data_IF_244850116527
#
_entry.id   IF_244850116527
#
_cell.length_a   1.000
_cell.length_b   1.000
_cell.length_c   1.000
_cell.angle_alpha   90.00
_cell.angle_beta   90.00
_cell.angle_gamma   90.00
#
_symmetry.space_group_name_H-M   'P 1'
#
loop_
_entity.id
_entity.type
_entity.pdbx_description
1 polymer ?
#
# COMPACT_ATOMS: atom_id res chain seq x y z
N UNK A 1 -18.61 30.07 43.33
CA UNK A 1 -18.38 28.81 42.00
C UNK A 1 -17.01 29.67 41.01
N UNK A 2 -15.82 29.34 41.06
CA UNK A 2 -14.93 29.87 40.35
C UNK A 2 -15.36 29.81 38.74
N UNK A 3 -15.02 30.79 38.17
CA UNK A 3 -15.35 31.53 36.79
C UNK A 3 -13.97 30.32 35.62
N UNK A 4 -13.25 29.27 36.32
CA UNK A 4 -12.06 29.36 35.74
C UNK A 4 -11.57 27.85 34.76
N UNK A 5 -13.30 27.17 34.43
CA UNK A 5 -12.91 25.97 33.22
C UNK A 5 -13.27 26.27 32.25
N UNK A 6 -12.69 27.13 31.41
CA UNK A 6 -13.58 27.16 29.76
C UNK A 6 -12.36 27.35 29.08
N UNK A 7 -11.17 27.42 29.58
CA UNK A 7 -10.16 27.45 28.60
C UNK A 7 -9.58 26.37 27.86
N UNK A 8 -10.24 25.02 27.25
CA UNK A 8 -9.98 24.35 26.91
C UNK A 8 -10.07 24.23 25.32
N UNK A 9 -8.53 23.84 24.95
CA UNK A 9 -8.17 23.88 23.92
C UNK A 9 -8.18 24.54 22.45
N UNK A 10 -8.36 25.37 22.17
CA UNK A 10 -8.41 26.36 21.21
C UNK A 10 -6.49 26.44 20.72
N UNK A 11 -5.61 24.72 20.59
CA UNK A 11 -4.69 25.28 19.84
C UNK A 11 -4.43 25.26 18.66
N UNK A 12 -4.26 26.70 18.12
CA UNK A 12 -4.08 27.52 16.66
C UNK A 12 -3.84 26.59 15.98
N UNK A 13 -4.74 25.82 14.96
CA UNK A 13 -4.71 25.39 13.55
C UNK A 13 -3.60 26.42 12.59
N UNK A 14 -2.54 26.40 12.62
CA UNK A 14 -1.67 27.02 11.62
C UNK A 14 -2.63 25.61 10.30
N UNK A 15 -3.49 26.25 9.63
CA UNK A 15 -3.57 25.40 8.24
C UNK A 15 -1.94 25.52 7.45
N UNK A 16 -1.33 24.69 7.53
CA UNK A 16 -0.04 24.55 6.22
C UNK A 16 -0.50 25.41 5.04
N UNK A 17 0.53 26.56 4.99
CA UNK A 17 0.51 27.30 3.78
C UNK A 17 0.88 26.19 2.60
N UNK A 18 -0.14 26.10 1.86
CA UNK A 18 -0.59 25.31 0.69
C UNK A 18 -1.89 24.54 0.56
N UNK A 19 -2.36 24.34 1.62
CA UNK A 19 -3.63 23.52 1.54
C UNK A 19 -5.02 23.78 0.77
N UNK A 20 -5.17 24.80 0.59
CA UNK A 20 -6.28 24.96 -0.68
C UNK A 20 -5.34 25.09 -2.21
N UNK A 21 -4.28 24.71 -2.49
CA UNK A 21 -3.83 24.25 -3.36
C UNK A 21 -3.76 22.95 -3.72
N UNK A 22 -3.51 22.17 -2.48
CA UNK A 22 -3.33 20.88 -2.32
C UNK A 22 -4.83 20.02 -2.55
N UNK A 23 -5.54 20.76 -1.83
CA UNK A 23 -7.12 20.57 -2.13
C UNK A 23 -7.88 20.54 -3.50
N UNK A 24 -7.67 21.39 -3.94
CA UNK A 24 -7.65 22.16 -5.26
C UNK A 24 -7.12 20.75 -6.55
N UNK A 25 -5.79 20.93 -6.10
CA UNK A 25 -4.99 19.24 -6.94
C UNK A 25 -5.69 18.18 -6.41
N UNK A 26 -5.80 17.61 -5.06
CA UNK A 26 -6.81 16.73 -5.15
C UNK A 26 -8.30 16.26 -5.26
N UNK A 27 -8.75 17.32 -5.68
CA UNK A 27 -10.28 17.41 -6.50
C UNK A 27 -10.22 17.52 -8.08
N UNK A 28 -9.14 18.09 -8.62
CA UNK A 28 -8.77 17.48 -9.91
C UNK A 28 -8.32 16.48 -10.09
N UNK A 29 -7.25 16.01 -9.53
CA UNK A 29 -6.89 14.14 -9.62
C UNK A 29 -8.13 13.27 -9.60
N UNK A 30 -8.97 13.45 -8.48
CA UNK A 30 -10.27 12.80 -7.98
C UNK A 30 -11.45 12.72 -9.64
N UNK A 31 -11.12 13.76 -10.47
CA UNK A 31 -12.25 14.17 -11.26
C UNK A 31 -11.36 13.38 -12.14
N UNK A 32 -10.08 13.29 -12.64
CA UNK A 32 -9.39 12.26 -13.87
C UNK A 32 -9.59 11.11 -13.45
N UNK A 33 -9.59 10.76 -12.66
CA UNK A 33 -9.85 9.43 -12.00
C UNK A 33 -11.02 8.87 -12.56
N UNK A 34 -12.20 9.73 -12.20
CA UNK A 34 -13.33 9.22 -12.57
C UNK A 34 -14.09 8.78 -13.48
N UNK A 35 -13.41 9.88 -14.67
CA UNK A 35 -13.49 9.39 -15.96
C UNK A 35 -12.54 8.28 -16.62
N UNK A 36 -11.63 8.03 -15.90
CA UNK A 36 -10.66 6.47 -16.62
C UNK A 36 -10.84 5.81 -16.13
N UNK A 37 -11.82 5.87 -15.01
CA UNK A 37 -12.81 4.38 -14.79
C UNK A 37 -13.78 4.40 -15.50
N UNK A 38 -14.61 5.38 -16.12
CA UNK A 38 -15.74 4.85 -16.52
C UNK A 38 -15.38 4.13 -18.08
N UNK A 39 -14.08 4.67 -18.15
CA UNK A 39 -13.42 3.88 -19.66
C UNK A 39 -13.02 2.50 -19.40
N UNK A 40 -12.89 2.20 -17.85
CA UNK A 40 -12.45 0.79 -17.84
C UNK A 40 -13.57 -0.15 -18.06
N UNK A 41 -13.33 -1.53 -18.74
CA UNK A 41 -14.35 -2.33 -18.66
C UNK A 41 -14.20 -3.71 -17.72
N UNK A 42 -14.95 -4.31 -17.99
CA UNK A 42 -14.67 -5.92 -17.42
C UNK A 42 -13.99 -6.41 -18.26
N UNK A 43 -12.82 -7.19 -17.91
CA UNK A 43 -11.73 -7.58 -18.57
C UNK A 43 -10.54 -7.17 -19.49
N UNK A 44 -10.21 -5.78 -18.86
CA UNK A 44 -9.64 -5.03 -19.53
C UNK A 44 -8.40 -5.13 -19.47
N UNK A 45 -7.24 -5.01 -20.23
CA UNK A 45 -6.00 -5.17 -19.55
C UNK A 45 -5.35 -4.75 -18.47
N UNK A 46 -4.74 -5.80 -17.62
CA UNK A 46 -3.69 -5.09 -16.59
C UNK A 46 -2.94 -4.49 -16.83
N UNK A 47 -2.40 -3.62 -17.95
CA UNK A 47 -1.47 -2.17 -18.07
C UNK A 47 -2.69 -1.16 -17.60
N UNK A 48 -3.84 -1.29 -18.71
CA UNK A 48 -5.05 -0.41 -17.88
C UNK A 48 -5.36 0.04 -16.91
N UNK A 49 -5.18 -1.09 -15.84
CA UNK A 49 -5.01 -0.63 -14.42
C UNK A 49 -3.80 -0.20 -13.57
N UNK A 50 -2.50 -0.12 -14.48
CA UNK A 50 -1.84 0.53 -13.71
C UNK A 50 -1.55 1.93 -14.04
N UNK A 51 -2.15 2.45 -14.80
CA UNK A 51 -2.44 3.93 -15.40
C UNK A 51 -3.10 4.15 -14.05
N UNK A 52 -4.32 3.98 -13.29
CA UNK A 52 -5.41 4.05 -12.80
C UNK A 52 -4.85 3.87 -11.25
N UNK A 53 -4.26 2.87 -10.71
CA UNK A 53 -3.01 2.87 -9.82
C UNK A 53 -2.29 3.98 -9.00
N UNK A 54 -1.51 4.20 -10.30
CA UNK A 54 -0.55 5.23 -10.22
C UNK A 54 -1.03 6.37 -10.26
N UNK A 55 -2.15 6.73 -10.97
CA UNK A 55 -2.96 7.97 -10.16
C UNK A 55 -3.67 8.34 -9.09
N UNK A 56 -4.27 6.32 -8.33
CA UNK A 56 -4.93 6.81 -7.24
C UNK A 56 -3.47 6.96 -6.24
N UNK A 57 -2.58 6.16 -6.47
CA UNK A 57 -1.39 6.10 -5.26
C UNK A 57 -0.81 7.58 -5.29
N UNK A 58 -0.71 8.76 -6.35
CA UNK A 58 -0.45 9.95 -6.91
C UNK A 58 -1.97 10.61 -6.01
N UNK A 59 -2.70 10.50 -6.01
CA UNK A 59 -4.07 11.12 -5.35
C UNK A 59 -4.02 11.02 -3.77
N UNK A 60 -3.46 9.62 -3.28
CA UNK A 60 -3.39 9.06 -1.88
C UNK A 60 -2.27 10.11 -1.42
N UNK A 61 -1.21 10.29 -1.95
CA UNK A 61 -0.51 10.90 -1.28
C UNK A 61 -0.35 12.76 -1.29
N UNK A 62 -1.40 12.89 -2.38
CA UNK A 62 -1.47 14.18 -1.65
C UNK A 62 -2.87 14.62 -0.81
N UNK A 63 -3.42 13.47 -0.66
CA UNK A 63 -4.37 13.81 0.47
C UNK A 63 -4.09 12.83 1.99
N UNK A 64 -2.87 11.92 2.27
CA UNK A 64 -2.18 11.54 3.19
C UNK A 64 -1.35 13.17 3.69
N UNK A 65 -0.80 14.30 3.27
CA UNK A 65 0.04 15.11 3.15
C UNK A 65 -1.50 16.35 3.59
N UNK A 66 -2.62 16.27 3.41
CA UNK A 66 -3.71 17.30 4.00
C UNK A 66 -3.96 16.35 5.24
N UNK A 67 -3.90 15.25 5.31
CA UNK A 67 -4.13 14.87 7.31
C UNK A 67 -3.63 14.79 7.61
N UNK A 68 -3.49 14.88 9.16
CA UNK A 68 -2.40 14.99 10.26
C UNK A 68 -1.70 13.70 9.90
N UNK A 69 -0.15 13.82 10.65
CA UNK A 69 0.74 12.53 10.59
C UNK A 69 0.22 11.41 10.84
N UNK A 70 -0.25 10.09 10.21
CA UNK A 70 -0.72 9.25 11.00
C UNK A 70 0.74 8.07 11.27
N UNK A 71 0.95 7.85 12.51
CA UNK A 71 1.81 7.38 13.06
C UNK A 71 1.00 5.68 13.78
N UNK A 72 1.48 5.15 13.08
CA UNK A 72 0.86 3.69 13.06
C UNK A 72 1.60 2.70 14.21
N UNK A 73 0.88 2.76 15.30
CA UNK A 73 1.87 2.36 16.45
C UNK A 73 1.33 0.84 16.26
N UNK A 74 -0.01 -0.13 15.47
CA UNK A 74 -0.28 -1.17 15.91
C UNK A 74 -1.12 -1.24 17.23
N UNK A 75 -1.22 -0.18 17.94
CA UNK A 75 -2.45 -0.33 19.37
C UNK A 75 -3.51 -0.09 19.05
N UNK A 76 -4.11 -0.77 19.95
CA UNK A 76 -5.99 -0.66 20.35
C UNK A 76 -6.09 0.81 20.84
N UNK A 77 -5.46 1.05 21.68
CA UNK A 77 -5.84 2.08 22.29
C UNK A 77 -5.08 3.82 22.06
N UNK A 78 -4.23 3.46 21.11
CA UNK A 78 -3.18 4.88 20.74
C UNK A 78 -3.19 4.29 19.10
N UNK A 79 -3.70 3.77 18.02
CA UNK A 79 -3.50 3.71 16.62
C UNK A 79 -2.72 4.51 16.14
N UNK A 80 -2.95 6.12 16.61
CA UNK A 80 -2.01 7.17 15.89
C UNK A 80 -1.25 7.55 17.04
N UNK A 81 -1.07 6.78 17.87
CA UNK A 81 0.16 7.47 18.69
C UNK A 81 1.61 7.85 18.70
N UNK A 82 2.68 8.20 19.45
CA UNK A 82 3.79 8.54 18.93
C UNK A 82 4.42 6.84 18.76
N UNK A 83 5.36 6.46 17.84
CA UNK A 83 6.30 5.53 17.78
C UNK A 83 7.29 5.30 18.55
N UNK A 84 7.71 4.38 19.09
CA UNK A 84 8.81 3.63 19.63
C UNK A 84 9.86 3.25 18.96
N UNK A 85 11.10 4.13 19.18
CA UNK A 85 12.13 3.86 17.68
C UNK A 85 12.55 2.72 18.87
N UNK A 86 12.63 2.47 20.00
CA UNK A 86 13.48 1.74 21.13
C UNK A 86 12.80 0.58 21.56
N UNK A 87 11.55 -0.22 20.52
CA UNK A 87 10.66 -0.90 21.20
C UNK A 87 12.07 -2.58 21.14
N UNK A 88 11.89 -2.97 22.18
CA UNK A 88 12.35 -4.79 22.21
C UNK A 88 11.47 -5.67 21.34
N UNK A 89 12.48 -6.89 20.80
CA UNK A 89 11.73 -7.28 19.88
C UNK A 89 10.08 -8.32 20.84
N UNK A 90 9.44 -8.31 20.21
CA UNK A 90 8.02 -8.67 20.41
C UNK A 90 7.17 -7.44 20.98
N UNK A 91 7.86 -6.19 21.17
CA UNK A 91 6.83 -5.48 21.53
C UNK A 91 5.93 -4.64 20.59
N UNK A 92 4.98 -3.87 20.83
CA UNK A 92 3.77 -2.82 20.01
C UNK A 92 4.84 -1.87 19.37
N UNK A 93 4.46 -1.24 18.70
CA UNK A 93 5.61 0.12 18.46
C UNK A 93 4.97 1.33 18.64
N UNK A 94 3.84 1.26 20.00
CA UNK A 94 3.58 2.53 21.03
C UNK A 94 4.25 3.21 21.81
N UNK A 95 4.70 4.27 21.85
CA UNK A 95 5.58 4.66 22.67
C UNK A 95 5.22 4.76 24.12
N UNK A 96 3.50 5.06 23.80
CA UNK A 96 2.79 5.48 25.51
C UNK A 96 2.41 4.19 25.92
N UNK A 97 2.21 2.93 25.09
CA UNK A 97 2.20 1.90 26.07
C UNK A 97 3.61 1.21 26.46
N UNK A 98 4.57 1.14 25.28
CA UNK A 98 5.79 0.98 25.77
C UNK A 98 6.73 2.02 26.95
N UNK A 99 6.34 3.20 27.41
CA UNK A 99 6.69 4.31 28.65
C UNK A 99 5.95 3.19 29.58
N UNK A 100 4.62 2.94 29.73
CA UNK A 100 4.55 2.83 30.58
C UNK A 100 4.03 1.48 31.19
N UNK A 101 4.57 0.41 30.31
CA UNK A 101 4.87 -0.66 30.44
C UNK A 101 6.57 -0.62 31.28
N UNK A 102 7.64 0.18 30.82
CA UNK A 102 9.27 0.47 31.22
C UNK A 102 8.73 0.99 32.85
N UNK A 103 8.05 1.64 32.77
CA UNK A 103 7.86 2.49 34.26
C UNK A 103 6.78 1.33 35.70
N UNK A 104 5.73 0.29 34.50
CA UNK A 104 5.79 -0.81 35.42
C UNK A 104 6.97 -1.72 35.99
N UNK A 105 7.71 -2.22 34.38
CA UNK A 105 8.99 -3.11 35.07
C UNK A 105 9.55 -2.22 35.79
N UNK A 106 10.02 -1.16 36.02
CA UNK A 106 11.00 -0.41 37.07
C UNK A 106 10.30 -0.63 38.60
N UNK A 107 9.23 -0.01 38.64
CA UNK A 107 8.30 -0.02 40.04
C UNK A 107 8.23 -1.60 40.41
N UNK A 108 8.07 -2.32 39.68
CA UNK A 108 7.69 -4.08 40.07
C UNK A 108 9.17 -4.76 40.37
N UNK A 109 10.06 -4.27 40.49
CA UNK A 109 11.59 -4.92 40.60
C UNK A 109 11.80 -6.66 39.39
N UNK A 110 12.14 -6.57 38.56
CA UNK A 110 12.03 -7.26 37.04
C UNK A 110 11.25 -8.86 37.70
N UNK A 111 10.22 -9.02 37.48
CA UNK A 111 9.29 -10.31 37.36
C UNK A 111 7.58 -10.17 36.88
N UNK A 112 7.29 -9.78 35.59
CA UNK A 112 6.13 -9.91 35.32
C UNK A 112 6.66 -9.43 33.29
N UNK A 113 6.61 -11.09 32.81
CA UNK A 113 6.90 -10.88 31.45
C UNK A 113 5.20 -11.20 31.15
N UNK A 114 4.29 -10.83 31.08
CA UNK A 114 2.92 -10.64 30.27
C UNK A 114 2.85 -10.30 28.76
N UNK A 115 2.11 -11.36 28.58
CA UNK A 115 2.65 -12.13 26.89
C UNK A 115 1.84 -10.57 25.92
N UNK A 116 2.58 -10.56 25.54
CA UNK A 116 1.60 -9.34 24.39
C UNK A 116 0.79 -9.76 23.63
N UNK A 117 -0.29 -9.65 23.44
CA UNK A 117 -1.33 -9.99 21.96
C UNK A 117 0.17 -10.00 21.13
N UNK A 118 -0.47 -10.72 19.96
CA UNK A 118 0.32 -11.06 18.67
C UNK A 118 0.10 -10.24 18.48
N UNK A 119 1.51 -9.24 17.72
CA UNK A 119 1.99 -8.41 16.46
C UNK A 119 0.75 -8.53 15.21
N UNK A 120 -0.24 -8.55 15.20
CA UNK A 120 -1.63 -8.19 14.27
C UNK A 120 -0.65 -7.57 13.15
N UNK A 121 -0.03 -8.46 12.12
CA UNK A 121 0.57 -8.30 11.18
C UNK A 121 0.44 -6.58 11.19
N UNK A 122 1.50 -5.89 11.23
CA UNK A 122 1.57 -4.73 11.70
C UNK A 122 1.98 -3.95 10.34
N UNK A 123 1.30 -3.50 9.36
CA UNK A 123 0.82 -2.96 8.00
C UNK A 123 1.62 -1.51 8.39
N UNK A 124 2.70 -1.62 7.67
CA UNK A 124 3.80 -0.29 7.53
C UNK A 124 3.59 0.75 7.59
N UNK A 125 2.31 1.07 6.89
CA UNK A 125 1.53 2.50 6.66
C UNK A 125 0.65 2.74 7.61
N UNK A 126 -0.40 1.82 7.91
CA UNK A 126 -1.65 1.93 8.86
C UNK A 126 -2.33 2.60 8.44
N UNK A 127 -2.76 2.28 6.91
CA UNK A 127 -3.90 2.45 5.79
C UNK A 127 -4.50 0.85 5.89
N UNK A 128 -5.60 0.90 5.83
CA UNK A 128 -6.69 0.08 5.73
C UNK A 128 -6.04 -0.51 4.14
N UNK A 129 -6.45 -2.23 4.26
CA UNK A 129 -6.02 -2.85 3.51
C UNK A 129 -7.08 -3.70 3.19
N UNK A 130 -7.82 -3.64 1.78
CA UNK A 130 -9.33 -4.52 1.82
C UNK A 130 -9.03 -5.91 1.54
N UNK A 131 -9.93 -6.53 2.43
CA UNK A 131 -9.75 -8.13 1.82
C UNK A 131 -9.93 -8.47 0.66
N UNK A 132 -9.79 -9.68 -0.12
CA UNK A 132 -10.30 -10.07 -1.70
C UNK A 132 -11.68 -10.43 -1.13
N UNK A 133 -12.55 -10.61 -2.27
CA UNK A 133 -11.87 -10.82 -3.92
C UNK A 133 -11.88 -9.20 -4.50
N UNK A 134 -10.75 -9.27 -5.05
CA UNK A 134 -10.31 -7.20 -5.41
C UNK A 134 -11.06 -7.99 -7.44
N UNK A 135 -12.07 -7.12 -7.58
CA UNK A 135 -12.36 -6.96 -9.15
C UNK A 135 -12.77 -5.63 -9.32
N UNK A 136 -12.97 -5.28 -10.69
CA UNK A 136 -13.11 -4.04 -11.38
C UNK A 136 -14.67 -3.73 -10.08
N UNK A 137 -15.46 -3.81 -9.85
CA UNK A 137 -16.82 -3.72 -9.00
C UNK A 137 -16.47 -3.10 -7.92
N UNK A 138 -15.60 -3.99 -6.74
CA UNK A 138 -14.81 -3.64 -5.69
C UNK A 138 -14.18 -2.07 -6.05
N UNK A 139 -13.62 -2.25 -7.22
CA UNK A 139 -12.48 -1.01 -7.07
C UNK A 139 -13.57 -0.05 -7.88
N UNK A 140 -14.83 0.14 -8.00
CA UNK A 140 -15.62 1.19 -8.22
C UNK A 140 -16.60 1.62 -7.39
N UNK A 141 -16.86 0.50 -6.70
CA UNK A 141 -17.51 0.71 -5.01
C UNK A 141 -16.58 1.65 -3.84
N UNK A 142 -15.39 1.57 -4.29
CA UNK A 142 -14.28 2.26 -3.29
C UNK A 142 -14.11 3.25 -4.20
N UNK A 143 -14.41 3.70 -5.40
CA UNK A 143 -14.32 4.78 -6.17
C UNK A 143 -15.53 6.15 -5.90
N UNK A 144 -16.29 5.66 -5.71
CA UNK A 144 -17.67 5.91 -5.45
C UNK A 144 -17.89 6.52 -4.02
N UNK A 145 -17.31 5.65 -3.35
CA UNK A 145 -17.54 6.06 -1.94
C UNK A 145 -15.97 7.49 -1.66
N UNK A 146 -15.27 7.49 -2.68
CA UNK A 146 -14.54 8.70 -2.60
C UNK A 146 -14.89 9.84 -3.23
N UNK A 147 -15.50 9.74 -4.50
CA UNK A 147 -16.06 10.85 -4.76
C UNK A 147 -17.43 11.57 -3.89
N UNK A 148 -18.27 10.54 -3.32
CA UNK A 148 -19.07 11.31 -2.38
C UNK A 148 -18.58 11.63 -1.19
N UNK A 149 -17.52 11.12 -0.71
CA UNK A 149 -16.38 11.85 0.51
C UNK A 149 -16.36 13.48 -0.33
N UNK A 150 -15.75 13.49 -1.47
CA UNK A 150 -14.82 14.23 -2.14
C UNK A 150 -15.83 15.39 -2.45
N UNK A 151 -17.21 15.49 -2.57
CA UNK A 151 -18.42 16.53 -2.62
C UNK A 151 -18.40 16.95 -1.25
N UNK A 152 -18.41 16.07 0.00
CA UNK A 152 -18.25 17.05 1.18
C UNK A 152 -17.25 17.49 1.48
N UNK A 153 -15.45 17.53 1.28
CA UNK A 153 -14.70 17.90 1.53
C UNK A 153 -14.36 19.05 0.77
N UNK A 154 -14.10 19.96 1.86
CA UNK A 154 -13.89 21.92 2.34
C UNK A 154 -12.47 21.69 2.59
N UNK A 155 -12.72 23.24 2.59
CA UNK A 155 -11.02 23.63 3.36
C UNK A 155 -11.31 23.73 4.51
N UNK A 156 -12.45 23.88 5.47
CA UNK A 156 -12.49 23.93 6.78
C UNK A 156 -13.35 22.76 6.99
N UNK A 157 -12.98 21.44 6.50
CA UNK A 157 -13.37 20.49 6.87
C UNK A 157 -12.35 20.04 7.97
N UNK A 158 -13.00 19.06 9.02
CA UNK A 158 -11.71 18.85 10.11
C UNK A 158 -11.28 17.60 9.73
N UNK A 159 -9.75 17.51 10.28
CA UNK A 159 -8.76 16.58 9.87
C UNK A 159 -9.13 15.13 9.38
N UNK A 160 -9.96 14.71 10.40
CA UNK A 160 -10.69 13.29 9.95
C UNK A 160 -11.09 12.99 8.80
N UNK A 161 -11.99 13.91 8.57
CA UNK A 161 -12.62 13.55 7.00
C UNK A 161 -11.19 13.66 5.85
N UNK A 162 -9.90 14.63 6.05
CA UNK A 162 -8.80 13.97 5.26
C UNK A 162 -8.25 12.68 5.62
N UNK A 163 -8.20 12.00 6.82
CA UNK A 163 -7.93 10.93 7.38
C UNK A 163 -8.25 9.90 6.60
N UNK A 164 -10.20 10.29 6.28
CA UNK A 164 -10.85 8.92 5.96
C UNK A 164 -10.63 9.09 4.48
N UNK A 165 -10.46 10.52 3.77
CA UNK A 165 -10.35 10.35 1.93
C UNK A 165 -9.14 9.58 1.84
N UNK A 166 -8.41 9.62 2.79
CA UNK A 166 -6.56 9.05 2.24
C UNK A 166 -6.56 7.37 2.51
N UNK A 167 -7.41 7.22 3.31
CA UNK A 167 -7.56 5.26 4.10
C UNK A 167 -8.12 4.81 2.48
N UNK A 168 -9.16 5.63 2.34
CA UNK A 168 -10.25 4.96 1.33
C UNK A 168 -9.50 5.13 -0.29
N UNK A 169 -9.14 6.45 -0.58
CA UNK A 169 -7.69 6.02 -2.00
C UNK A 169 -6.99 4.85 -1.81
N UNK A 170 -6.41 4.91 -0.52
CA UNK A 170 -5.54 3.54 -0.18
C UNK A 170 -5.86 2.31 -0.55
N UNK A 171 -7.42 2.63 0.28
CA UNK A 171 -7.94 0.41 -0.47
C UNK A 171 -7.94 0.69 -1.74
N UNK A 172 -8.52 1.95 -2.70
CA UNK A 172 -8.89 2.12 -3.95
C UNK A 172 -7.45 1.66 -5.01
N UNK A 173 -6.74 2.50 -4.66
CA UNK A 173 -5.00 1.83 -4.67
C UNK A 173 -4.41 0.45 -4.44
N UNK A 174 -5.04 0.03 -3.49
CA UNK A 174 -4.66 -1.59 -3.32
C UNK A 174 -5.41 -2.56 -4.59
N UNK A 175 -6.90 -2.56 -4.72
CA UNK A 175 -7.92 -2.66 -5.69
C UNK A 175 -7.22 -2.54 -7.26
N UNK A 176 -7.00 -1.70 -7.26
CA UNK A 176 -6.39 -1.47 -8.80
C UNK A 176 -5.00 -1.78 -8.70
N UNK A 177 -3.83 -1.85 -7.72
CA UNK A 177 -2.63 -2.55 -7.83
C UNK A 177 -2.79 -4.13 -7.74
N UNK A 178 -3.42 -4.60 -7.28
CA UNK A 178 -4.41 -6.54 -7.85
C UNK A 178 -4.83 -6.22 -8.63
N UNK A 179 -5.43 -6.10 -9.14
CA UNK A 179 -6.19 -5.77 -10.85
C UNK A 179 -5.12 -5.31 -12.08
N UNK A 180 -4.03 -5.00 -11.47
CA UNK A 180 -2.76 -4.47 -12.55
C UNK A 180 -1.78 -5.69 -12.57
N UNK A 181 -1.71 -6.48 -11.66
CA UNK A 181 -1.32 -7.66 -11.63
C UNK A 181 -1.28 -8.54 -13.15
N UNK A 182 -0.35 -8.88 -13.91
CA UNK A 182 -0.70 -9.79 -14.62
C UNK A 182 -0.99 -11.00 -13.94
N UNK A 183 -2.28 -11.28 -14.41
CA UNK A 183 -2.83 -12.73 -13.74
C UNK A 183 -1.87 -13.61 -15.44
N UNK A 184 -0.84 -14.17 -15.05
CA UNK A 184 -0.74 -15.38 -15.42
C UNK A 184 -1.13 -16.20 -14.82
N UNK A 185 -2.46 -16.80 -14.54
CA UNK A 185 -3.07 -17.40 -13.40
C UNK A 185 -2.57 -19.14 -13.69
N UNK A 186 -1.07 -19.66 -13.50
CA UNK A 186 -0.99 -20.82 -13.74
C UNK A 186 -1.59 -21.79 -12.79
N UNK A 187 -2.69 -21.24 -11.96
CA UNK A 187 -3.46 -22.03 -10.77
C UNK A 187 -2.39 -22.53 -9.92
N UNK A 188 -1.31 -22.17 -9.62
CA UNK A 188 -0.86 -22.57 -8.65
C UNK A 188 -1.35 -22.12 -7.42
N UNK A 189 -1.68 -23.19 -6.44
CA UNK A 189 -1.73 -22.64 -4.94
C UNK A 189 -0.83 -21.91 -4.24
N UNK A 190 0.34 -22.15 -4.26
CA UNK A 190 1.51 -21.69 -3.70
C UNK A 190 2.13 -20.65 -4.53
N UNK A 191 1.62 -20.15 -5.05
CA UNK A 191 1.89 -19.02 -6.46
C UNK A 191 1.18 -18.27 -7.26
N UNK A 192 -0.34 -18.07 -6.96
CA UNK A 192 -1.62 -17.54 -7.26
C UNK A 192 -1.32 -16.50 -8.18
N UNK A 193 -0.19 -15.35 -8.29
CA UNK A 193 -0.20 -14.49 -9.34
C UNK A 193 1.38 -14.89 -9.85
N UNK A 194 2.00 -15.79 -10.23
CA UNK A 194 3.22 -16.21 -11.03
C UNK A 194 3.09 -16.73 -12.24
N UNK A 195 3.84 -15.41 -13.40
CA UNK A 195 3.83 -16.09 -14.81
C UNK A 195 3.32 -17.32 -15.37
N UNK A 196 2.83 -18.21 -15.78
CA UNK A 196 3.45 -19.27 -16.22
C UNK A 196 4.22 -19.60 -17.01
N UNK A 197 5.15 -20.51 -16.85
CA UNK A 197 6.62 -20.54 -17.69
C UNK A 197 6.15 -20.98 -19.24
N UNK A 198 6.58 -20.63 -20.48
CA UNK A 198 6.14 -20.78 -21.30
C UNK A 198 6.70 -22.05 -22.00
N UNK A 199 7.54 -22.75 -21.50
CA UNK A 199 8.34 -23.93 -21.05
C UNK A 199 7.68 -24.96 -20.65
N UNK A 200 6.90 -24.86 -20.01
CA UNK A 200 5.98 -26.15 -19.43
C UNK A 200 4.63 -26.64 -19.79
N UNK A 201 4.85 -27.75 -20.16
CA UNK A 201 3.16 -28.58 -20.63
C UNK A 201 2.10 -27.78 -20.23
N UNK A 202 1.18 -27.75 -21.12
CA UNK A 202 -0.22 -27.36 -21.15
C UNK A 202 -0.88 -27.64 -19.60
N UNK A 203 -1.19 -26.92 -18.86
CA UNK A 203 -1.82 -27.34 -17.57
C UNK A 203 -0.99 -27.16 -16.44
N UNK A 204 0.23 -27.41 -16.61
CA UNK A 204 1.03 -27.14 -15.19
C UNK A 204 2.34 -26.40 -14.84
N UNK A 205 2.24 -25.91 -13.54
CA UNK A 205 3.16 -24.99 -13.09
C UNK A 205 3.28 -23.54 -13.21
N UNK A 206 3.57 -22.21 -12.20
CA UNK A 206 4.03 -21.07 -12.57
C UNK A 206 5.88 -21.42 -12.76
N UNK A 207 6.39 -20.54 -13.01
CA UNK A 207 7.62 -20.08 -13.58
C UNK A 207 8.86 -20.78 -12.30
N UNK A 208 8.20 -19.87 -10.81
CA UNK A 208 8.51 -20.46 -10.06
C UNK A 208 8.65 -21.97 -9.22
N UNK A 209 7.17 -22.69 -9.71
CA UNK A 209 7.13 -24.08 -9.33
C UNK A 209 7.95 -24.83 -10.38
N UNK A 210 8.16 -24.55 -11.20
CA UNK A 210 8.47 -25.21 -12.94
C UNK A 210 10.39 -25.13 -12.68
N UNK A 211 10.57 -23.52 -12.31
CA UNK A 211 11.86 -23.58 -11.66
C UNK A 211 12.74 -24.38 -10.07
N UNK A 212 11.72 -24.38 -9.43
CA UNK A 212 11.81 -25.04 -8.44
C UNK A 212 11.98 -26.97 -8.28
N UNK A 213 11.28 -27.37 -9.66
CA UNK A 213 10.98 -28.42 -10.49
C UNK A 213 12.18 -29.17 -11.26
N UNK A 214 12.97 -28.11 -12.07
CA UNK A 214 13.81 -27.94 -12.90
C UNK A 214 15.01 -28.18 -11.72
N UNK A 215 14.94 -27.20 -10.52
CA UNK A 215 16.61 -27.57 -9.94
C UNK A 215 16.36 -28.60 -8.93
N UNK A 216 14.86 -29.28 -8.45
CA UNK A 216 14.89 -30.64 -7.59
C UNK A 216 15.37 -32.07 -8.61
N UNK A 217 14.82 -31.46 -10.21
CA UNK A 217 15.37 -32.33 -11.27
C UNK A 217 16.92 -32.79 -11.70
N UNK A 218 17.72 -31.23 -11.48
CA UNK A 218 19.01 -31.34 -11.39
C UNK A 218 19.94 -32.05 -10.32
N UNK A 219 20.35 -33.23 -11.21
CA UNK A 219 21.83 -33.78 -10.18
C UNK A 219 22.25 -33.02 -9.45
N UNK A 220 23.10 -33.07 -8.38
CA UNK A 220 23.83 -32.32 -7.39
C UNK A 220 25.80 -32.61 -7.80
N UNK A 221 25.44 -33.08 -9.24
CA UNK A 221 26.61 -32.95 -9.81
C UNK A 221 27.75 -31.76 -10.63
N UNK A 222 26.99 -31.36 -11.31
CA UNK A 222 27.58 -30.44 -12.34
C UNK A 222 27.17 -28.78 -12.04
N UNK A 223 28.02 -28.37 -11.39
CA UNK A 223 27.70 -26.63 -11.89
C UNK A 223 28.03 -26.30 -13.54
N UNK A 224 26.69 -26.06 -13.72
CA UNK A 224 27.06 -25.18 -15.22
C UNK A 224 27.66 -23.88 -15.20
N UNK A 225 28.99 -23.60 -15.51
CA UNK A 225 29.39 -22.34 -15.35
C UNK A 225 28.37 -21.36 -15.92
N UNK A 226 27.86 -20.14 -15.53
CA UNK A 226 26.88 -19.50 -16.69
C UNK A 226 28.34 -18.93 -17.47
N UNK A 227 28.27 -19.37 -18.79
CA UNK A 227 28.98 -18.75 -20.41
C UNK A 227 29.76 -17.28 -19.50
N UNK A 228 30.70 -16.93 -19.12
CA UNK A 228 30.83 -15.27 -18.89
C UNK A 228 31.18 -15.27 -20.55
N UNK A 229 29.20 -14.20 -20.05
CA UNK A 229 29.11 -13.31 -21.54
C UNK A 229 30.89 -12.33 -21.60
N UNK A 230 31.75 -12.45 -22.46
CA UNK A 230 32.81 -11.83 -22.64
C UNK A 230 32.30 -10.47 -22.89
N UNK A 231 32.78 -9.52 -21.94
CA UNK A 231 32.81 -8.25 -21.97
C UNK A 231 32.95 -7.62 -23.64
N UNK A 232 32.17 -7.71 -24.60
CA UNK A 232 32.47 -7.65 -25.74
C UNK A 232 31.57 -7.73 -26.82
N UNK A 233 30.71 -8.84 -26.53
CA UNK A 233 29.51 -9.26 -27.31
C UNK A 233 28.52 -8.17 -27.27
N UNK A 234 28.25 -7.04 -27.41
CA UNK A 234 26.75 -6.60 -27.63
C UNK A 234 26.00 -7.57 -28.28
N UNK A 235 25.11 -7.89 -28.10
CA UNK A 235 23.66 -8.95 -28.37
C UNK A 235 23.37 -7.66 -29.54
N UNK A 236 23.47 -7.07 -30.22
CA UNK A 236 22.47 -5.99 -31.33
C UNK A 236 21.25 -6.76 -31.05
N UNK A 237 20.50 -6.64 -30.16
CA UNK A 237 19.07 -6.16 -30.03
C UNK A 237 18.44 -5.96 -31.45
N UNK A 238 18.10 -6.53 -32.78
CA UNK A 238 17.73 -5.99 -34.49
C UNK A 238 16.40 -5.46 -33.54
N UNK A 239 16.51 -4.13 -33.80
CA UNK A 239 15.67 -3.36 -33.26
C UNK A 239 15.09 -2.86 -34.54
N UNK A 240 13.16 -3.98 -34.51
CA UNK A 240 12.47 -4.54 -35.67
C UNK A 240 11.34 -2.84 -35.76
N UNK A 241 12.09 -1.75 -35.80
CA UNK A 241 11.41 -0.13 -36.33
C UNK A 241 12.48 0.23 -37.20
N UNK A 242 12.04 0.26 -38.12
CA UNK A 242 12.93 0.82 -39.60
C UNK A 242 11.98 3.07 -38.53
N UNK A 243 12.85 3.55 -38.85
CA UNK A 243 12.59 5.07 -38.27
C UNK A 243 12.08 5.88 -39.50
N UNK A 244 10.84 5.91 -39.91
CA UNK A 244 10.91 6.74 -40.83
C UNK A 244 11.37 8.12 -41.12
N UNK A 245 11.77 8.35 -42.41
CA UNK A 245 12.72 9.64 -43.28
C UNK A 245 11.85 10.61 -42.77
N UNK A 246 12.56 11.86 -42.37
CA UNK A 246 12.67 13.21 -42.05
C UNK A 246 12.45 14.03 -43.58
#
# INVERSE_FOLDING_TARGET
MSPAEQHGNSRGYSVPTGRPYALKELQAALGSLGDHLRELYDGAHPAEYEAVADALYTAFQTAAGLAPAKSYTGCSEHPNGALDPEAPDGWGRCLICNDRRRLGLRAQGARAAAAAPPAGEQRRLGYPVPDPPYTLQALRDHLRTVEDRRFHLGFSSPADEFVRIADDLHRAFIVARELSRPRGASGCSEHPGAPIDPDAPPGEACIFCAGRKRRAQRSATTPEMLPRIRRGERRQLQRRFERPPG
#
